data_IF_627987965370
#
_entry.id   IF_627987965370
#
_cell.length_a   1.000
_cell.length_b   1.000
_cell.length_c   1.000
_cell.angle_alpha   90.00
_cell.angle_beta   90.00
_cell.angle_gamma   90.00
#
_symmetry.space_group_name_H-M   'P 1'
#
loop_
_entity.id
_entity.type
_entity.pdbx_description
1 polymer ?
#
# COMPACT_ATOMS: atom_id res chain seq x y z
N UNK A 1 6.72 -6.95 -18.86
CA UNK A 1 6.79 -6.14 -18.06
C UNK A 1 5.07 -5.61 -17.98
N UNK A 2 4.42 -5.61 -16.89
CA UNK A 2 3.08 -5.83 -16.54
C UNK A 2 2.65 -4.18 -16.29
N UNK A 3 1.55 -3.61 -17.37
CA UNK A 3 1.07 -2.17 -17.33
C UNK A 3 0.09 -2.06 -15.96
N UNK A 4 -0.08 -2.99 -15.13
CA UNK A 4 -1.35 -2.39 -13.94
C UNK A 4 -0.89 -1.24 -13.74
N UNK A 5 -2.18 -0.25 -13.73
CA UNK A 5 -1.74 0.99 -12.96
C UNK A 5 -2.53 1.45 -11.96
N UNK A 6 -3.63 0.45 -11.75
CA UNK A 6 -4.25 0.36 -10.32
C UNK A 6 -4.60 -1.44 -9.81
N UNK A 7 -4.55 -1.49 -8.71
CA UNK A 7 -4.28 -2.43 -8.13
C UNK A 7 -5.59 -2.70 -6.60
N UNK A 8 -6.72 -3.06 -6.91
CA UNK A 8 -7.95 -2.68 -5.84
C UNK A 8 -8.32 -4.21 -5.36
N UNK A 9 -8.20 -4.14 -3.97
CA UNK A 9 -8.02 -5.49 -3.06
C UNK A 9 -8.66 -4.77 -1.52
N UNK A 10 -9.84 -3.83 -2.14
CA UNK A 10 -10.52 -3.65 -0.32
C UNK A 10 -11.83 -5.01 -0.40
N UNK A 11 -11.97 -4.94 1.22
CA UNK A 11 -12.74 -5.98 1.72
C UNK A 11 -12.24 -6.80 1.33
N UNK A 12 -11.23 -7.75 1.64
CA UNK A 12 -10.20 -8.81 1.77
C UNK A 12 -9.79 -9.25 3.11
N UNK A 13 -9.34 -10.73 3.12
CA UNK A 13 -9.03 -11.09 4.24
C UNK A 13 -7.07 -11.36 4.41
N UNK A 14 -7.02 -10.09 3.83
CA UNK A 14 -5.52 -9.87 3.56
C UNK A 14 -4.70 -9.27 4.90
N UNK A 15 -3.79 -10.56 5.45
CA UNK A 15 -2.80 -10.62 7.01
C UNK A 15 -2.00 -9.30 6.36
N UNK A 16 -1.57 -10.16 4.97
CA UNK A 16 -0.15 -9.07 4.54
C UNK A 16 0.04 -8.91 3.14
N UNK A 17 1.32 -8.32 2.72
CA UNK A 17 1.30 -7.87 1.24
C UNK A 17 2.28 -8.69 0.75
N UNK A 18 2.44 -9.18 -0.14
CA UNK A 18 3.34 -10.20 -1.15
C UNK A 18 4.59 -9.02 -1.50
N UNK A 19 5.91 -9.26 -1.13
CA UNK A 19 6.61 -8.37 -1.53
C UNK A 19 6.82 -8.26 -3.16
N UNK A 20 6.62 -8.96 -4.61
CA UNK A 20 6.22 -9.43 -5.67
C UNK A 20 5.23 -8.09 -5.88
N UNK A 21 4.80 -7.24 -5.46
CA UNK A 21 3.81 -5.86 -5.48
C UNK A 21 4.83 -4.81 -5.58
N UNK A 22 5.58 -4.96 -4.76
CA UNK A 22 6.42 -4.01 -5.37
C UNK A 22 7.64 -3.71 -7.00
N UNK A 23 7.23 -4.75 -7.68
CA UNK A 23 7.56 -5.00 -8.75
C UNK A 23 6.44 -3.82 -9.57
N UNK A 24 5.55 -3.63 -9.60
CA UNK A 24 4.70 -3.30 -10.12
C UNK A 24 4.87 -1.60 -10.15
N UNK A 25 5.97 -1.37 -10.92
CA UNK A 25 6.62 0.06 -10.96
C UNK A 25 5.70 1.44 -11.96
N UNK A 26 4.96 0.78 -12.27
CA UNK A 26 4.25 1.64 -12.97
C UNK A 26 2.65 1.45 -11.80
N UNK A 27 2.33 1.26 -11.00
CA UNK A 27 1.29 1.30 -10.10
C UNK A 27 0.84 2.32 -9.78
N UNK A 28 0.23 3.24 -9.59
CA UNK A 28 -0.04 4.54 -8.85
C UNK A 28 -1.51 4.72 -7.99
N UNK A 29 -2.46 3.33 -8.35
CA UNK A 29 -3.52 3.02 -7.15
C UNK A 29 -3.08 1.85 -6.76
N UNK A 30 -3.08 1.83 -5.36
CA UNK A 30 -3.36 0.59 -4.21
C UNK A 30 -3.98 0.69 -3.58
N UNK A 31 -5.86 0.15 -3.61
CA UNK A 31 -6.63 -0.09 -2.67
C UNK A 31 -6.23 -1.36 -1.68
N UNK A 32 -5.85 -1.20 -0.48
CA UNK A 32 -6.09 -2.13 0.44
C UNK A 32 -6.97 -1.90 1.80
N UNK A 33 -8.00 -1.22 1.69
CA UNK A 33 -8.87 -1.23 2.62
C UNK A 33 -9.25 -2.28 3.20
N UNK A 34 -10.28 -2.12 4.24
CA UNK A 34 -10.91 -2.91 4.97
C UNK A 34 -9.92 -4.40 4.93
N UNK A 35 -9.35 -4.57 5.27
CA UNK A 35 -8.03 -5.64 5.72
C UNK A 35 -7.82 -6.00 7.17
N UNK A 36 -7.11 -6.82 6.60
CA UNK A 36 -6.11 -7.43 8.44
C UNK A 36 -4.77 -6.92 8.14
N UNK A 37 -4.22 -6.16 7.54
CA UNK A 37 -2.99 -5.90 7.51
C UNK A 37 -2.30 -5.33 8.49
N UNK A 38 -1.28 -5.86 9.36
CA UNK A 38 -0.15 -4.58 10.50
C UNK A 38 0.40 -4.03 9.75
N UNK A 39 1.45 -4.47 8.94
CA UNK A 39 2.43 -4.06 8.46
C UNK A 39 3.00 -3.63 6.76
N UNK A 40 3.64 -2.92 6.28
CA UNK A 40 3.36 -2.28 5.13
C UNK A 40 5.21 -2.83 4.55
N UNK A 41 5.29 -3.93 3.96
CA UNK A 41 6.70 -4.71 3.66
C UNK A 41 7.62 -3.14 3.17
N UNK A 42 8.83 -3.24 2.94
CA UNK A 42 9.90 -1.97 2.59
C UNK A 42 9.92 -2.53 1.29
N UNK A 43 9.78 -3.77 0.78
CA UNK A 43 9.39 -3.78 -0.68
C UNK A 43 9.20 -2.99 -1.51
N UNK A 44 8.02 -2.67 -0.90
CA UNK A 44 7.01 -1.74 -1.48
C UNK A 44 7.41 -0.18 -2.01
N UNK A 45 8.61 0.13 -1.36
CA UNK A 45 9.74 1.55 -2.08
C UNK A 45 9.61 1.74 -3.38
N UNK A 46 9.52 0.61 -3.95
CA UNK A 46 9.74 0.65 -5.47
C UNK A 46 8.73 0.97 -6.26
N UNK A 47 7.42 0.94 -5.48
CA UNK A 47 6.36 2.11 -6.48
C UNK A 47 6.61 3.41 -6.25
N UNK A 48 7.54 4.09 -7.10
CA UNK A 48 7.83 4.96 -7.28
C UNK A 48 7.16 6.09 -7.67
N UNK A 49 5.50 5.46 -8.82
CA UNK A 49 4.58 6.41 -9.40
C UNK A 49 3.55 6.36 -8.32
N UNK A 50 3.89 5.29 -7.69
CA UNK A 50 1.97 5.73 -6.40
C UNK A 50 1.84 6.93 -6.15
N UNK A 51 0.87 7.22 -6.43
CA UNK A 51 -0.27 8.45 -5.81
C UNK A 51 -0.98 8.36 -4.94
N UNK A 52 -1.80 7.09 -4.56
CA UNK A 52 -2.69 7.03 -4.05
C UNK A 52 -2.11 5.35 -3.28
N UNK A 53 -2.19 5.78 -2.02
CA UNK A 53 -2.50 3.94 -1.23
C UNK A 53 -3.49 4.25 -0.05
N UNK A 54 -4.42 3.14 -0.43
CA UNK A 54 -5.54 3.27 1.00
C UNK A 54 -5.24 1.91 1.71
N UNK A 55 -5.21 2.18 3.12
CA UNK A 55 -5.25 1.65 4.13
C UNK A 55 -6.07 1.71 5.07
N UNK A 56 -7.44 2.06 4.83
CA UNK A 56 -8.47 2.82 5.64
C UNK A 56 -9.20 0.94 6.50
N UNK A 57 -9.27 1.29 7.49
CA UNK A 57 -9.87 -0.17 8.09
C UNK A 57 -9.19 -1.69 7.96
N UNK A 58 -7.89 -1.25 8.43
CA UNK A 58 -6.46 -1.70 8.58
C UNK A 58 -6.37 -1.81 10.33
N UNK A 59 -6.22 -2.43 11.20
CA UNK A 59 -5.13 -2.93 12.19
C UNK A 59 -3.88 -2.48 12.08
N UNK A 60 -4.01 -1.57 11.26
CA UNK A 60 -1.90 -0.71 11.28
C UNK A 60 -1.77 -0.18 12.60
N UNK A 61 -0.63 0.01 12.81
CA UNK A 61 -0.20 1.12 14.08
C UNK A 61 0.05 2.52 13.69
N UNK A 62 -0.22 3.61 14.40
CA UNK A 62 0.20 4.71 14.20
C UNK A 62 1.58 5.58 13.60
N UNK A 63 2.43 3.99 14.37
CA UNK A 63 4.01 4.34 14.32
C UNK A 63 4.28 3.86 12.56
N UNK A 64 3.68 2.84 12.61
CA UNK A 64 3.20 1.92 11.20
C UNK A 64 3.23 2.67 10.35
N UNK A 65 1.93 3.49 10.37
CA UNK A 65 1.60 4.64 9.48
C UNK A 65 2.27 5.73 9.10
N UNK A 66 2.74 6.66 10.24
CA UNK A 66 4.07 7.11 10.30
C UNK A 66 5.33 6.77 9.53
N UNK A 67 5.83 5.84 9.38
CA UNK A 67 6.69 5.06 8.29
C UNK A 67 6.63 4.93 7.05
N UNK A 68 4.87 4.62 6.96
CA UNK A 68 4.46 4.26 5.61
C UNK A 68 4.55 5.75 5.10
N UNK A 69 4.19 6.77 5.47
CA UNK A 69 4.39 8.15 5.09
C UNK A 69 5.61 8.74 4.75
N UNK A 70 6.75 8.73 5.59
CA UNK A 70 7.66 8.60 5.46
C UNK A 70 8.65 7.71 4.02
N UNK A 71 8.17 6.54 3.99
CA UNK A 71 8.49 5.80 3.01
C UNK A 71 8.11 6.46 1.23
N UNK A 72 7.03 7.17 1.27
CA UNK A 72 5.84 7.38 0.08
C UNK A 72 5.95 8.83 0.46
N UNK A 73 6.76 9.99 0.13
CA UNK A 73 6.18 11.42 1.17
C UNK A 73 6.06 11.83 -0.67
N UNK A 74 5.93 11.03 -1.97
CA UNK A 74 4.81 11.76 -2.81
C UNK A 74 3.51 10.85 -2.96
N UNK A 75 3.26 10.22 -1.98
CA UNK A 75 1.50 9.35 -2.62
C UNK A 75 0.64 9.61 -1.10
N UNK A 76 -0.35 10.36 -1.48
CA UNK A 76 -1.43 10.28 -0.66
C UNK A 76 -1.87 9.10 0.14
N UNK A 77 -1.58 8.73 1.71
CA UNK A 77 -1.92 7.60 2.52
C UNK A 77 -3.38 8.29 2.50
N UNK A 78 -4.32 6.93 2.81
CA UNK A 78 -5.41 6.57 3.64
C UNK A 78 -5.47 5.84 4.44
N UNK A 79 -5.73 6.37 6.10
CA UNK A 79 -5.59 5.77 7.34
C UNK A 79 -6.54 5.50 8.15
N UNK A 80 -7.79 6.44 8.07
CA UNK A 80 -8.54 7.00 9.00
C UNK A 80 -9.69 6.09 9.20
#
# INVERSE_FOLDING_TARGET
MTNLTALDLFENQLESIPPEIGKLTKLTNLDLGNNQITHIPSSLKGLTQLKLLNLFMNPISKEEIARVEAMFPHCIVVYE
#
